data_IF_460531215135
#
_entry.id   IF_460531215135
#
_cell.length_a   1.000
_cell.length_b   1.000
_cell.length_c   1.000
_cell.angle_alpha   90.00
_cell.angle_beta   90.00
_cell.angle_gamma   90.00
#
_symmetry.space_group_name_H-M   'P 1'
#
loop_
_entity.id
_entity.type
_entity.pdbx_description
1 polymer ?
2 non-polymer ?
3 water ?
#
# COMPACT_ATOMS: atom_id res chain seq x y z
N UNK A 3 -14.95 -1.73 -10.27
CA UNK A 3 -14.74 -1.70 -8.84
C UNK A 3 -14.26 -0.22 -8.70
N UNK A 4 -14.60 0.52 -7.64
CA UNK A 4 -14.20 1.92 -7.47
C UNK A 4 -13.71 2.14 -6.05
N UNK A 5 -12.40 2.40 -5.90
CA UNK A 5 -11.81 2.57 -4.58
C UNK A 5 -11.97 3.97 -4.05
N UNK A 6 -12.57 4.89 -4.81
CA UNK A 6 -12.61 6.27 -4.37
C UNK A 6 -13.25 6.38 -3.00
N UNK A 7 -12.66 7.20 -2.13
CA UNK A 7 -13.17 7.46 -0.80
C UNK A 7 -12.08 7.56 0.28
N UNK A 8 -12.53 7.63 1.53
CA UNK A 8 -11.71 7.84 2.70
C UNK A 8 -11.83 6.56 3.50
N UNK A 9 -10.70 6.05 3.96
CA UNK A 9 -10.64 4.76 4.64
C UNK A 9 -9.82 4.83 5.91
N UNK A 10 -10.34 4.25 6.97
CA UNK A 10 -9.70 4.26 8.27
C UNK A 10 -9.22 2.85 8.64
N UNK A 11 -7.99 2.75 9.14
CA UNK A 11 -7.43 1.44 9.48
C UNK A 11 -8.18 0.77 10.64
N UNK A 12 -8.50 -0.49 10.40
CA UNK A 12 -9.16 -1.39 11.35
C UNK A 12 -8.21 -2.43 11.87
N UNK A 13 -7.49 -3.15 10.99
CA UNK A 13 -6.45 -4.06 11.44
C UNK A 13 -5.20 -3.98 10.57
N UNK A 14 -4.06 -4.36 11.18
CA UNK A 14 -2.76 -4.31 10.51
C UNK A 14 -2.01 -5.50 11.06
N UNK A 15 -1.87 -6.55 10.25
CA UNK A 15 -1.38 -7.85 10.72
C UNK A 15 0.00 -8.14 10.11
N UNK A 16 0.98 -8.39 10.99
CA UNK A 16 2.32 -8.78 10.58
C UNK A 16 3.10 -7.68 9.86
N UNK A 17 2.84 -6.41 10.21
CA UNK A 17 3.53 -5.30 9.52
C UNK A 17 5.02 -5.28 9.85
N UNK A 18 5.38 -5.58 11.11
CA UNK A 18 6.79 -5.45 11.50
C UNK A 18 7.66 -6.45 10.76
N UNK A 19 7.16 -7.66 10.54
CA UNK A 19 7.93 -8.65 9.81
C UNK A 19 8.01 -8.28 8.34
N UNK A 20 6.94 -7.74 7.77
CA UNK A 20 7.06 -7.22 6.43
C UNK A 20 8.15 -6.16 6.32
N UNK A 21 8.19 -5.21 7.25
CA UNK A 21 9.23 -4.19 7.23
C UNK A 21 10.63 -4.79 7.49
N UNK A 22 10.68 -5.84 8.30
CA UNK A 22 12.00 -6.46 8.55
C UNK A 22 12.55 -7.04 7.25
N UNK A 23 11.68 -7.61 6.41
CA UNK A 23 12.08 -8.13 5.10
C UNK A 23 12.54 -7.04 4.18
N UNK A 24 12.19 -5.80 4.50
CA UNK A 24 12.67 -4.67 3.74
C UNK A 24 13.89 -4.03 4.34
N UNK A 25 14.40 -4.59 5.46
CA UNK A 25 15.62 -4.17 6.15
C UNK A 25 15.47 -2.84 6.88
N UNK A 26 14.23 -2.47 7.20
CA UNK A 26 13.95 -1.34 8.07
C UNK A 26 14.45 -1.67 9.46
N UNK A 27 15.18 -0.75 10.10
CA UNK A 27 15.75 -1.09 11.41
C UNK A 27 14.68 -1.21 12.50
N UNK A 28 15.03 -1.93 13.56
CA UNK A 28 14.02 -2.32 14.55
C UNK A 28 13.33 -1.10 15.15
N UNK A 29 14.09 -0.07 15.52
CA UNK A 29 13.49 1.14 16.08
C UNK A 29 12.43 1.72 15.16
N UNK A 30 12.73 1.82 13.86
CA UNK A 30 11.76 2.40 12.93
C UNK A 30 10.57 1.45 12.69
N UNK A 31 10.78 0.14 12.78
CA UNK A 31 9.67 -0.80 12.67
C UNK A 31 8.63 -0.54 13.75
N UNK A 32 9.08 -0.26 14.96
CA UNK A 32 8.16 -0.01 16.06
C UNK A 32 7.46 1.33 15.91
N UNK A 33 8.18 2.36 15.48
CA UNK A 33 7.52 3.63 15.18
C UNK A 33 6.40 3.41 14.17
N UNK A 34 6.71 2.61 13.12
CA UNK A 34 5.81 2.49 11.98
C UNK A 34 4.60 1.67 12.32
N UNK A 35 4.82 0.64 13.13
CA UNK A 35 3.73 -0.23 13.49
C UNK A 35 2.81 0.34 14.54
N UNK A 36 3.19 1.42 15.18
CA UNK A 36 2.25 2.11 16.04
C UNK A 36 1.23 2.90 15.25
N UNK A 37 1.58 3.30 14.03
CA UNK A 37 0.74 4.18 13.24
C UNK A 37 -0.50 3.44 12.74
N UNK A 38 -1.60 4.18 12.57
CA UNK A 38 -2.83 3.65 12.00
C UNK A 38 -3.24 4.62 10.90
N UNK A 39 -2.59 4.54 9.76
CA UNK A 39 -2.87 5.50 8.69
C UNK A 39 -4.29 5.37 8.13
N UNK A 40 -4.76 6.47 7.52
CA UNK A 40 -5.96 6.53 6.72
C UNK A 40 -5.50 6.41 5.27
N UNK A 41 -6.42 6.00 4.39
CA UNK A 41 -6.21 6.07 2.96
C UNK A 41 -7.21 7.03 2.38
N UNK A 42 -6.77 7.86 1.47
CA UNK A 42 -7.64 8.71 0.66
C UNK A 42 -7.33 8.35 -0.78
N UNK A 43 -8.32 7.89 -1.52
CA UNK A 43 -8.17 7.36 -2.87
C UNK A 43 -9.10 8.13 -3.78
N UNK A 44 -8.58 8.52 -4.95
CA UNK A 44 -9.44 9.01 -6.04
C UNK A 44 -9.13 8.20 -7.26
N UNK A 45 -10.13 7.50 -7.78
CA UNK A 45 -10.02 6.73 -9.00
C UNK A 45 -10.71 7.56 -10.09
N UNK A 46 -9.97 8.01 -11.09
CA UNK A 46 -10.44 9.01 -12.13
C UNK A 46 -10.09 8.35 -13.45
N UNK A 47 -11.01 7.50 -13.94
CA UNK A 47 -10.68 6.62 -15.07
C UNK A 47 -9.52 5.71 -14.66
N UNK A 48 -8.52 5.57 -15.53
CA UNK A 48 -7.36 4.75 -15.21
C UNK A 48 -6.31 5.51 -14.40
N UNK A 49 -6.55 6.79 -14.09
CA UNK A 49 -5.65 7.56 -13.26
C UNK A 49 -6.01 7.39 -11.78
N UNK A 50 -5.11 6.83 -10.97
CA UNK A 50 -5.42 6.60 -9.57
C UNK A 50 -4.44 7.30 -8.64
N UNK A 51 -4.95 7.96 -7.62
CA UNK A 51 -4.20 8.54 -6.54
C UNK A 51 -4.54 7.79 -5.26
N UNK A 52 -3.53 7.21 -4.60
CA UNK A 52 -3.67 6.57 -3.30
C UNK A 52 -2.78 7.32 -2.32
N UNK A 53 -3.40 8.11 -1.42
CA UNK A 53 -2.70 8.80 -0.36
C UNK A 53 -2.80 8.00 0.93
N UNK A 54 -1.69 7.64 1.52
CA UNK A 54 -1.62 6.96 2.81
C UNK A 54 -1.15 8.00 3.83
N UNK A 55 -2.03 8.36 4.75
CA UNK A 55 -1.87 9.53 5.60
C UNK A 55 -1.63 9.08 7.02
N UNK A 56 -0.59 9.64 7.62
CA UNK A 56 -0.30 9.47 9.06
C UNK A 56 0.37 10.73 9.56
N UNK A 57 0.51 10.80 10.88
CA UNK A 57 1.20 11.93 11.50
C UNK A 57 2.70 11.85 11.31
N UNK A 58 3.21 10.63 11.12
CA UNK A 58 4.64 10.42 10.85
C UNK A 58 5.04 10.75 9.41
N UNK A 59 4.25 10.31 8.43
CA UNK A 59 4.55 10.39 7.02
C UNK A 59 3.28 10.20 6.23
N UNK A 60 3.12 10.99 5.18
CA UNK A 60 2.16 10.74 4.13
C UNK A 60 2.89 10.19 2.91
N UNK A 61 2.50 9.00 2.46
CA UNK A 61 3.05 8.38 1.26
C UNK A 61 2.01 8.47 0.14
N UNK A 62 2.36 9.11 -0.98
CA UNK A 62 1.43 9.39 -2.05
C UNK A 62 1.83 8.53 -3.22
N UNK A 63 0.90 7.78 -3.75
CA UNK A 63 1.02 7.15 -5.04
C UNK A 63 0.11 7.86 -6.03
N UNK A 64 0.62 8.13 -7.22
CA UNK A 64 -0.15 8.85 -8.26
C UNK A 64 0.30 8.27 -9.58
N UNK A 65 -0.55 7.49 -10.22
CA UNK A 65 -0.10 6.66 -11.35
C UNK A 65 -1.25 6.41 -12.31
N UNK A 66 -0.93 5.81 -13.44
CA UNK A 66 -1.91 5.30 -14.39
C UNK A 66 -1.94 3.79 -14.35
N UNK A 67 -3.13 3.23 -14.21
CA UNK A 67 -3.27 1.79 -14.25
C UNK A 67 -2.71 1.27 -15.56
N UNK A 68 -1.94 0.20 -15.47
CA UNK A 68 -1.41 -0.45 -16.64
C UNK A 68 -0.11 0.10 -17.15
N UNK A 69 0.39 1.21 -16.61
CA UNK A 69 1.62 1.80 -17.11
C UNK A 69 2.72 1.76 -16.04
N UNK A 70 3.86 1.17 -16.40
CA UNK A 70 4.98 1.08 -15.46
C UNK A 70 5.51 2.45 -15.12
N UNK A 71 5.87 2.65 -13.88
CA UNK A 71 6.44 3.91 -13.43
C UNK A 71 7.52 3.67 -12.40
N UNK A 72 8.37 4.65 -12.27
CA UNK A 72 9.44 4.59 -11.27
C UNK A 72 8.88 5.03 -9.92
N UNK A 73 8.79 4.11 -8.98
CA UNK A 73 8.23 4.37 -7.67
C UNK A 73 9.37 4.65 -6.71
N UNK A 74 9.34 5.83 -6.10
CA UNK A 74 10.40 6.28 -5.19
C UNK A 74 9.93 6.03 -3.77
N UNK A 75 10.47 4.97 -3.15
CA UNK A 75 10.11 4.55 -1.80
C UNK A 75 11.06 5.17 -0.77
N UNK A 76 11.64 6.34 -1.05
CA UNK A 76 12.43 7.05 -0.06
C UNK A 76 11.61 7.36 1.18
N UNK A 77 12.27 7.30 2.34
CA UNK A 77 11.61 7.48 3.60
C UNK A 77 10.89 6.26 4.09
N UNK A 78 10.72 5.26 3.24
CA UNK A 78 10.16 3.97 3.66
C UNK A 78 11.32 2.98 3.85
N UNK A 79 11.69 2.28 2.77
CA UNK A 79 12.88 1.44 2.78
C UNK A 79 14.00 2.01 1.92
N UNK A 80 13.81 3.21 1.36
CA UNK A 80 14.85 3.94 0.63
C UNK A 80 15.35 3.12 -0.56
N UNK A 81 14.38 2.56 -1.30
CA UNK A 81 14.64 1.85 -2.52
C UNK A 81 13.79 2.47 -3.60
N UNK A 82 14.10 2.13 -4.84
CA UNK A 82 13.29 2.54 -5.97
C UNK A 82 12.88 1.27 -6.72
N UNK A 83 11.62 1.21 -7.14
CA UNK A 83 11.15 0.09 -7.93
C UNK A 83 10.53 0.59 -9.23
N UNK A 84 10.52 -0.29 -10.24
CA UNK A 84 9.72 -0.10 -11.44
C UNK A 84 8.40 -0.81 -11.25
N UNK A 85 7.31 -0.05 -11.08
CA UNK A 85 6.08 -0.54 -10.53
C UNK A 85 4.98 -0.48 -11.55
N UNK A 86 4.13 -1.50 -11.53
CA UNK A 86 2.93 -1.53 -12.40
C UNK A 86 1.74 -1.99 -11.58
N UNK A 87 0.66 -1.22 -11.65
CA UNK A 87 -0.58 -1.48 -10.96
C UNK A 87 -1.59 -1.80 -12.06
N UNK A 88 -2.24 -2.96 -11.96
CA UNK A 88 -3.13 -3.38 -13.05
C UNK A 88 -4.36 -4.04 -12.45
N UNK A 89 -5.43 -4.00 -13.25
CA UNK A 89 -6.67 -4.70 -12.93
C UNK A 89 -6.53 -6.21 -13.11
N UNK A 90 -6.90 -6.97 -12.09
CA UNK A 90 -7.00 -8.44 -12.17
C UNK A 90 -8.42 -8.80 -11.74
N UNK A 91 -9.37 -8.51 -12.60
CA UNK A 91 -10.76 -8.64 -12.22
C UNK A 91 -11.16 -7.50 -11.34
N UNK A 92 -11.75 -7.84 -10.20
CA UNK A 92 -12.12 -6.86 -9.18
C UNK A 92 -10.99 -6.65 -8.15
N UNK A 93 -9.78 -7.12 -8.44
CA UNK A 93 -8.64 -6.86 -7.58
C UNK A 93 -7.66 -5.95 -8.32
N UNK A 94 -7.04 -5.04 -7.56
CA UNK A 94 -5.94 -4.22 -8.05
C UNK A 94 -4.62 -4.88 -7.62
N UNK A 95 -3.79 -5.22 -8.60
CA UNK A 95 -2.58 -5.97 -8.41
C UNK A 95 -1.41 -5.05 -8.66
N UNK A 96 -0.43 -5.03 -7.76
CA UNK A 96 0.74 -4.19 -7.90
C UNK A 96 1.98 -5.08 -7.87
N UNK A 97 2.82 -4.91 -8.87
CA UNK A 97 4.12 -5.55 -8.91
C UNK A 97 5.21 -4.47 -8.86
N UNK A 98 6.12 -4.59 -7.91
CA UNK A 98 7.19 -3.62 -7.66
C UNK A 98 8.52 -4.31 -7.97
N UNK A 99 9.00 -4.10 -9.21
CA UNK A 99 10.22 -4.75 -9.67
C UNK A 99 11.43 -4.03 -9.10
N UNK A 100 12.36 -4.81 -8.52
CA UNK A 100 13.49 -4.19 -7.85
C UNK A 100 14.43 -5.20 -7.24
N UNK A 101 15.18 -4.74 -6.22
CA UNK A 101 16.15 -5.60 -5.54
C UNK A 101 15.48 -6.80 -4.85
N UNK A 102 14.29 -6.62 -4.28
CA UNK A 102 13.63 -7.65 -3.52
C UNK A 102 12.74 -8.52 -4.40
N UNK A 103 12.76 -9.82 -4.16
CA UNK A 103 11.89 -10.74 -4.88
C UNK A 103 10.46 -10.65 -4.37
N UNK A 104 9.52 -10.86 -5.28
CA UNK A 104 8.13 -11.00 -4.91
C UNK A 104 7.57 -9.81 -4.15
N UNK A 105 7.99 -8.61 -4.52
CA UNK A 105 7.49 -7.42 -3.85
C UNK A 105 6.28 -6.90 -4.61
N UNK A 106 5.19 -6.70 -3.88
CA UNK A 106 4.01 -6.13 -4.51
C UNK A 106 2.89 -6.09 -3.53
N UNK A 107 1.68 -5.88 -4.06
CA UNK A 107 0.53 -5.85 -3.17
C UNK A 107 -0.74 -6.05 -4.00
N UNK A 108 -1.80 -6.39 -3.27
CA UNK A 108 -3.11 -6.62 -3.84
C UNK A 108 -4.14 -5.85 -3.04
N UNK A 109 -5.05 -5.16 -3.75
CA UNK A 109 -6.05 -4.36 -3.06
C UNK A 109 -7.44 -4.69 -3.61
N UNK A 110 -8.42 -4.79 -2.72
CA UNK A 110 -9.77 -5.17 -3.17
C UNK A 110 -10.77 -4.67 -2.15
N UNK A 111 -12.07 -4.81 -2.48
CA UNK A 111 -13.10 -4.33 -1.58
C UNK A 111 -14.04 -5.49 -1.20
N UNK A 112 -14.42 -5.52 0.07
CA UNK A 112 -15.48 -6.43 0.56
C UNK A 112 -16.42 -5.56 1.36
N UNK A 113 -17.60 -5.29 0.81
CA UNK A 113 -18.55 -4.55 1.59
C UNK A 113 -18.06 -3.15 1.80
N UNK A 114 -17.98 -2.70 3.05
CA UNK A 114 -17.40 -1.40 3.31
C UNK A 114 -15.94 -1.51 3.71
N UNK A 115 -15.29 -2.61 3.37
CA UNK A 115 -13.89 -2.84 3.74
C UNK A 115 -12.95 -2.78 2.56
N UNK A 116 -11.86 -2.02 2.72
CA UNK A 116 -10.77 -2.05 1.77
C UNK A 116 -9.72 -3.01 2.35
N UNK A 117 -9.34 -3.99 1.54
CA UNK A 117 -8.39 -5.00 1.92
C UNK A 117 -7.10 -4.78 1.15
N UNK A 118 -5.99 -4.88 1.87
CA UNK A 118 -4.67 -4.67 1.27
C UNK A 118 -3.76 -5.75 1.78
N UNK A 119 -3.20 -6.52 0.87
CA UNK A 119 -2.22 -7.55 1.21
C UNK A 119 -0.90 -7.10 0.58
N UNK A 120 0.12 -6.92 1.42
CA UNK A 120 1.41 -6.49 0.93
C UNK A 120 2.41 -7.62 1.13
N UNK A 121 3.20 -7.88 0.12
CA UNK A 121 4.09 -9.03 0.07
C UNK A 121 5.52 -8.63 -0.28
N UNK A 122 6.49 -9.30 0.32
CA UNK A 122 7.86 -9.25 -0.14
C UNK A 122 8.62 -10.47 0.38
N UNK A 123 9.30 -11.18 -0.53
CA UNK A 123 10.08 -12.38 -0.23
C UNK A 123 9.30 -13.37 0.62
N UNK A 124 8.04 -13.57 0.27
CA UNK A 124 7.18 -14.51 0.95
C UNK A 124 6.61 -14.04 2.25
N UNK A 125 7.01 -12.86 2.74
CA UNK A 125 6.45 -12.33 3.98
C UNK A 125 5.19 -11.60 3.56
N UNK A 126 4.18 -11.64 4.39
CA UNK A 126 2.87 -11.10 4.04
C UNK A 126 2.33 -10.26 5.21
N UNK A 127 1.87 -9.05 4.86
CA UNK A 127 1.15 -8.16 5.77
C UNK A 127 -0.26 -8.03 5.24
N UNK A 128 -1.24 -8.10 6.13
CA UNK A 128 -2.64 -7.91 5.77
C UNK A 128 -3.17 -6.68 6.48
N UNK A 129 -3.84 -5.76 5.72
CA UNK A 129 -4.44 -4.60 6.34
C UNK A 129 -5.89 -4.54 5.91
N UNK A 130 -6.71 -4.00 6.79
CA UNK A 130 -8.13 -3.81 6.49
C UNK A 130 -8.54 -2.44 6.95
N UNK A 131 -9.21 -1.72 6.06
CA UNK A 131 -9.72 -0.39 6.31
C UNK A 131 -11.24 -0.40 6.18
N UNK A 132 -11.85 0.47 6.96
CA UNK A 132 -13.28 0.73 6.87
C UNK A 132 -13.52 2.06 6.14
N UNK A 133 -14.58 2.09 5.30
CA UNK A 133 -14.99 3.32 4.62
C UNK A 133 -15.56 4.30 5.64
N UNK A 134 -15.10 5.52 5.59
CA UNK A 134 -15.53 6.54 6.54
C UNK A 134 -15.87 7.81 5.78
N UNK A 135 -16.58 8.68 6.49
CA UNK A 135 -17.25 9.87 5.87
C UNK A 135 -16.93 11.19 6.54
N UNK A 136 -16.25 11.19 7.66
CA UNK A 136 -15.88 12.41 8.35
C UNK A 136 -14.52 12.80 7.84
N UNK A 137 -14.51 13.93 7.10
CA UNK A 137 -13.34 14.42 6.35
C UNK A 137 -13.07 15.89 6.72
X LIG B 1 6.46 5.07 6.73
X LIG B 1 5.44 4.15 6.55
X LIG B 1 8.02 3.27 7.20
X LIG B 1 9.44 2.80 7.57
X LIG B 1 7.02 2.35 7.01
X LIG B 1 5.73 2.79 6.69
X LIG B 1 4.02 4.59 6.17
X LIG B 1 3.37 3.41 5.53
X LIG B 1 3.46 5.23 7.46
X LIG B 1 2.10 5.68 6.97
X LIG B 1 2.36 6.11 5.55
X LIG B 1 3.84 5.82 5.26
X LIG B 1 2.85 1.83 4.21
X LIG B 1 2.82 0.87 3.05
X LIG B 1 4.57 0.47 1.59
X LIG B 1 2.77 1.92 1.06
X LIG B 1 1.55 1.04 1.33
X LIG B 1 -0.08 1.90 -1.61
X LIG B 1 -0.32 0.47 -1.61
X LIG B 1 0.26 -0.01 -0.49
X LIG B 1 5.29 -0.13 2.82
X LIG B 1 7.76 4.62 7.07
X LIG B 1 2.45 2.78 6.15
X LIG B 1 3.69 2.91 4.34
X LIG B 1 3.66 1.50 2.05
X LIG B 1 0.86 1.08 0.13
X LIG B 1 0.65 2.21 -0.51
X LIG B 1 2.07 1.71 5.35
#
# INVERSE_FOLDING_TARGET
MPVDFTGYWKMLVNENFEEYLRALDVNVALRKIANLLKPDKEIVQDGDHMIIRTLSTFRNYIMDFQVGKEFEEDLTGIDDRKCMTTVSWDGDKLQCVQKGEKEGRGWTQWIEGDELHLEMRVEGVVCKQVFKKVQHHHHHH
ZDF C01 C02 C03 C04 C05 C06 C07 C08 C09 C10 C11 C12 C13 C14 C15 C16 C17 C18 C19 C20 C21 C22 N01 N02 N03 N04 N05 O01
#
